data_IF_083673648659
#
_entry.id   IF_083673648659
#
_cell.length_a   1.000
_cell.length_b   1.000
_cell.length_c   1.000
_cell.angle_alpha   90.00
_cell.angle_beta   90.00
_cell.angle_gamma   90.00
#
_symmetry.space_group_name_H-M   'P 1'
#
loop_
_entity.id
_entity.type
_entity.pdbx_description
1 polymer ?
#
# COMPACT_ATOMS: atom_id res chain seq x y z
N UNK A 1 23.52 -31.11 -57.46
CA UNK A 1 22.35 -30.46 -56.94
C UNK A 1 22.42 -28.99 -55.95
N UNK A 2 23.14 -29.15 -55.26
CA UNK A 2 23.54 -28.30 -54.23
C UNK A 2 24.03 -27.00 -54.33
N UNK A 3 25.15 -26.84 -55.73
CA UNK A 3 25.58 -25.82 -56.16
C UNK A 3 24.37 -25.12 -56.92
N UNK A 4 23.56 -25.19 -57.20
CA UNK A 4 22.61 -24.80 -58.19
C UNK A 4 21.57 -23.79 -57.20
N UNK A 5 21.69 -24.71 -56.32
CA UNK A 5 20.65 -23.81 -54.78
C UNK A 5 21.50 -22.71 -54.30
N UNK A 6 22.92 -22.65 -53.87
CA UNK A 6 23.00 -22.03 -53.42
C UNK A 6 23.46 -20.29 -54.36
N UNK A 7 23.31 -20.68 -55.74
CA UNK A 7 23.48 -19.47 -56.61
C UNK A 7 22.41 -18.11 -56.15
N UNK A 8 21.02 -18.31 -55.82
CA UNK A 8 20.24 -17.25 -55.73
C UNK A 8 20.76 -16.51 -54.00
N UNK A 9 21.16 -17.56 -53.04
CA UNK A 9 21.84 -16.42 -51.76
C UNK A 9 22.98 -15.74 -51.80
N UNK A 10 23.88 -16.07 -53.18
CA UNK A 10 25.07 -15.68 -53.59
C UNK A 10 24.56 -14.20 -54.21
N UNK A 11 23.76 -13.76 -54.66
CA UNK A 11 22.72 -12.38 -55.24
C UNK A 11 22.12 -11.73 -54.04
N UNK A 12 21.59 -12.70 -53.14
CA UNK A 12 20.61 -11.96 -52.25
C UNK A 12 21.49 -11.28 -50.71
N UNK A 13 22.43 -10.25 -50.89
CA UNK A 13 22.79 -9.78 -49.84
C UNK A 13 21.94 -9.57 -48.18
N UNK A 14 21.91 -10.67 -47.12
CA UNK A 14 21.05 -10.54 -46.20
C UNK A 14 21.21 -8.81 -45.76
N UNK A 15 19.67 -8.27 -45.49
CA UNK A 15 19.48 -6.47 -45.34
C UNK A 15 19.99 -6.78 -44.57
N UNK A 16 21.31 -6.12 -43.55
CA UNK A 16 21.76 -5.21 -42.78
C UNK A 16 20.40 -4.90 -41.89
N UNK A 17 19.27 -5.96 -41.46
CA UNK A 17 18.00 -5.16 -40.07
C UNK A 17 18.67 -4.16 -39.29
N UNK A 18 19.04 -3.10 -39.38
CA UNK A 18 19.41 -2.48 -38.02
C UNK A 18 17.86 -2.03 -37.20
N UNK A 19 17.47 -3.10 -36.80
CA UNK A 19 16.42 -3.42 -36.21
C UNK A 19 16.30 -2.10 -34.80
N UNK A 20 15.73 -0.79 -34.69
CA UNK A 20 15.54 0.06 -33.58
C UNK A 20 14.97 -0.71 -32.49
N UNK A 21 15.33 -1.49 -32.22
CA UNK A 21 14.64 -1.62 -31.06
C UNK A 21 14.11 -0.66 -29.70
N UNK A 22 12.81 -0.26 -29.67
CA UNK A 22 12.44 0.59 -29.05
C UNK A 22 13.12 1.01 -27.51
N UNK A 23 14.08 1.90 -27.55
CA UNK A 23 14.96 1.90 -25.98
C UNK A 23 13.82 2.77 -25.08
N UNK A 24 13.02 1.71 -24.67
CA UNK A 24 12.23 2.48 -23.52
C UNK A 24 13.16 2.60 -22.26
N UNK A 25 13.57 3.83 -21.93
CA UNK A 25 14.06 4.18 -20.63
C UNK A 25 13.22 3.54 -19.48
N UNK A 26 13.85 2.73 -18.72
CA UNK A 26 13.85 2.30 -17.50
C UNK A 26 13.54 3.17 -16.55
N UNK A 27 11.93 3.07 -16.37
CA UNK A 27 11.78 4.08 -15.06
C UNK A 27 12.59 4.08 -13.44
N UNK A 28 12.86 5.13 -13.18
CA UNK A 28 13.71 5.24 -12.16
C UNK A 28 13.39 4.58 -11.18
N UNK A 29 14.01 3.74 -9.79
CA UNK A 29 13.89 2.79 -8.78
C UNK A 29 13.24 3.54 -7.88
N UNK A 30 13.30 4.88 -7.85
CA UNK A 30 11.85 5.64 -7.11
C UNK A 30 10.64 5.79 -7.38
N UNK A 31 10.68 5.68 -8.59
CA UNK A 31 9.61 5.77 -9.30
C UNK A 31 8.60 4.62 -9.29
N UNK A 32 9.60 3.15 -9.18
CA UNK A 32 8.70 1.69 -9.29
C UNK A 32 8.57 1.89 -7.47
N UNK A 33 9.72 2.26 -6.81
CA UNK A 33 9.39 2.26 -4.94
C UNK A 33 8.23 3.09 -4.71
N UNK A 34 7.53 4.22 -5.46
CA UNK A 34 6.30 4.82 -4.92
C UNK A 34 5.33 3.79 -5.50
N UNK A 35 5.01 3.57 -6.36
CA UNK A 35 4.06 3.01 -7.19
C UNK A 35 3.52 1.60 -6.42
N UNK A 36 4.98 1.15 -6.04
CA UNK A 36 4.41 0.03 -5.01
C UNK A 36 3.89 0.52 -3.56
N UNK A 37 4.45 1.32 -2.67
CA UNK A 37 4.32 1.97 -1.62
C UNK A 37 2.87 2.47 -1.69
N UNK A 38 2.21 3.03 -2.74
CA UNK A 38 0.73 3.80 -3.20
C UNK A 38 0.03 2.36 -3.16
N UNK A 39 0.20 1.00 -4.21
CA UNK A 39 -0.47 0.11 -3.97
C UNK A 39 -0.55 -0.64 -3.00
N UNK A 40 0.63 -0.49 -2.16
CA UNK A 40 0.22 -1.68 -1.44
C UNK A 40 -0.75 -0.46 -0.03
N UNK A 41 -0.51 0.85 -0.37
CA UNK A 41 -1.60 1.44 0.64
C UNK A 41 -3.31 1.03 0.13
N UNK A 42 -3.19 1.06 -1.02
CA UNK A 42 -4.88 0.87 -1.95
C UNK A 42 -5.11 -0.05 -0.92
N UNK A 43 -4.60 -1.78 -1.17
CA UNK A 43 -4.82 -2.73 -1.28
C UNK A 43 -4.72 -3.06 0.12
N UNK A 44 -3.87 -2.80 1.35
CA UNK A 44 -4.11 -2.63 3.16
C UNK A 44 -5.26 -1.71 3.36
N UNK A 45 -5.92 -0.79 2.70
CA UNK A 45 -6.98 0.06 3.12
C UNK A 45 -8.28 -0.35 2.92
N UNK A 46 -8.31 -1.73 2.09
CA UNK A 46 -9.26 -2.63 1.70
C UNK A 46 -10.13 -2.22 0.52
N UNK A 47 -9.50 -1.33 -0.38
CA UNK A 47 -10.21 -0.90 -1.50
C UNK A 47 -11.23 -2.17 -2.73
N UNK A 48 -10.56 -3.32 -2.36
CA UNK A 48 -11.03 -4.44 -2.99
C UNK A 48 -12.50 -4.67 -2.62
N UNK A 49 -11.94 -4.86 -0.93
CA UNK A 49 -13.60 -4.98 -0.40
C UNK A 49 -13.78 -4.25 -0.58
N UNK A 50 -13.72 -2.99 -0.75
CA UNK A 50 -14.86 -1.65 -1.08
C UNK A 50 -15.85 -1.77 -2.45
N UNK A 51 -14.93 -2.85 -3.22
CA UNK A 51 -15.28 -2.26 -5.01
C UNK A 51 -16.58 -3.58 -4.75
N UNK A 52 -16.08 -4.67 -4.37
CA UNK A 52 -16.68 -6.07 -4.64
C UNK A 52 -18.13 -5.84 -3.22
N UNK A 53 -18.02 -5.56 -2.38
CA UNK A 53 -19.14 -5.50 -1.48
C UNK A 53 -20.01 -4.24 -1.25
N UNK A 54 -19.46 -3.16 -1.48
CA UNK A 54 -19.53 -1.71 -1.76
C UNK A 54 -20.12 -1.11 -0.75
N UNK A 55 -19.75 -0.88 0.52
CA UNK A 55 -20.03 -1.15 2.13
C UNK A 55 -20.11 0.78 2.06
N UNK A 56 -21.44 1.16 2.80
CA UNK A 56 -21.34 2.61 3.38
C UNK A 56 -19.73 3.21 3.57
N UNK A 57 -20.37 4.27 3.31
CA UNK A 57 -18.85 5.27 3.99
C UNK A 57 -18.54 5.39 5.34
N UNK A 58 -19.75 5.42 6.36
CA UNK A 58 -20.00 5.93 7.72
C UNK A 58 -21.62 5.13 7.81
N UNK A 59 -21.41 4.57 8.97
CA UNK A 59 -22.12 4.18 9.70
C UNK A 59 -23.27 5.33 10.75
N UNK A 60 -24.89 4.99 10.58
CA UNK A 60 -25.08 5.56 12.21
C UNK A 60 -26.18 4.98 12.92
N UNK A 61 -25.64 5.01 14.38
CA UNK A 61 -26.51 4.04 15.48
C UNK A 61 -26.91 5.24 16.52
N UNK A 62 -28.26 4.42 16.57
CA UNK A 62 -29.29 5.31 17.48
C UNK A 62 -28.85 5.32 18.70
N UNK A 63 -28.38 6.84 19.55
CA UNK A 63 -28.39 7.37 20.96
C UNK A 63 -29.41 6.71 21.61
N UNK A 64 -29.36 6.67 22.52
CA UNK A 64 -30.28 6.45 23.74
C UNK A 64 -31.50 7.71 23.51
N UNK A 65 -31.06 9.20 22.86
CA UNK A 65 -32.14 9.49 22.46
C UNK A 65 -32.44 10.25 21.63
N UNK A 66 -32.59 8.74 20.76
CA UNK A 66 -33.02 8.90 19.44
C UNK A 66 -32.62 9.87 18.30
N UNK A 67 -31.56 10.26 18.51
CA UNK A 67 -30.47 11.04 17.46
C UNK A 67 -29.34 10.00 16.60
N UNK A 68 -29.42 10.01 15.28
CA UNK A 68 -27.92 9.21 14.55
C UNK A 68 -26.69 10.06 14.88
N UNK A 69 -26.03 9.33 15.39
CA UNK A 69 -24.64 9.36 16.01
C UNK A 69 -23.67 8.76 14.69
N UNK A 70 -23.19 9.08 14.27
CA UNK A 70 -21.85 8.63 13.19
C UNK A 70 -20.81 8.10 13.71
N UNK A 71 -21.16 6.41 13.42
CA UNK A 71 -19.65 5.41 13.98
C UNK A 71 -18.95 5.05 13.26
N UNK A 72 -17.67 5.65 12.92
CA UNK A 72 -16.90 4.84 12.28
C UNK A 72 -15.98 3.75 11.96
N UNK A 73 -16.68 3.09 12.91
CA UNK A 73 -16.21 1.63 13.16
C UNK A 73 -17.20 0.46 12.82
N UNK A 74 -17.43 -0.39 12.10
CA UNK A 74 -18.58 -1.18 12.61
C UNK A 74 -18.24 -2.55 13.39
N UNK A 75 -18.43 -1.81 15.07
CA UNK A 75 -18.37 -2.54 16.41
C UNK A 75 -19.14 -4.27 15.90
N UNK A 76 -18.04 -5.55 16.38
CA UNK A 76 -18.41 -6.91 16.45
C UNK A 76 -18.30 -7.60 15.51
N UNK A 77 -18.31 -6.44 14.25
CA UNK A 77 -18.38 -7.62 13.23
C UNK A 77 -16.97 -7.61 12.46
N UNK A 78 -15.84 -8.61 12.46
CA UNK A 78 -14.44 -8.40 12.02
C UNK A 78 -14.49 -8.39 10.74
N UNK A 79 -15.11 -9.42 10.04
CA UNK A 79 -15.43 -9.71 8.42
C UNK A 79 -15.80 -8.72 7.79
N UNK A 80 -16.47 -7.17 7.80
CA UNK A 80 -16.57 -5.92 7.66
C UNK A 80 -16.01 -5.04 7.78
N UNK A 81 -16.46 -4.08 7.05
CA UNK A 81 -15.54 -2.74 7.17
C UNK A 81 -16.54 -1.95 6.68
N UNK A 82 -16.57 -0.31 6.94
CA UNK A 82 -16.48 0.92 6.71
C UNK A 82 -15.22 1.39 5.62
N UNK A 83 -16.11 2.43 4.76
CA UNK A 83 -15.10 3.02 3.59
C UNK A 83 -13.77 3.67 4.26
N UNK A 84 -14.29 4.96 5.05
CA UNK A 84 -13.30 5.45 6.06
C UNK A 84 -12.57 4.77 7.20
N UNK A 85 -13.17 3.47 7.65
CA UNK A 85 -12.49 2.71 8.46
C UNK A 85 -11.19 1.61 8.08
N UNK A 86 -11.25 1.26 6.92
CA UNK A 86 -10.24 0.84 6.04
C UNK A 86 -9.06 1.95 5.80
N UNK A 87 -9.69 3.23 4.66
CA UNK A 87 -8.81 4.28 4.46
C UNK A 87 -8.16 4.30 5.43
N UNK A 88 -8.69 5.07 6.91
CA UNK A 88 -8.29 5.19 7.74
C UNK A 88 -6.78 4.31 8.14
N UNK A 89 -7.20 3.37 8.56
CA UNK A 89 -6.34 1.98 8.53
C UNK A 89 -5.09 2.09 7.88
N UNK A 90 -5.18 2.01 6.56
CA UNK A 90 -4.21 2.03 5.58
C UNK A 90 -3.21 3.17 5.96
N UNK A 91 -4.02 4.46 6.02
CA UNK A 91 -3.15 6.01 6.28
C UNK A 91 -2.29 5.56 7.54
N UNK A 92 -2.38 4.75 8.65
CA UNK A 92 -1.57 4.53 10.16
C UNK A 92 -0.45 3.72 9.06
N UNK A 93 -0.69 2.35 8.92
CA UNK A 93 0.31 1.33 8.36
C UNK A 93 1.09 2.56 7.04
N UNK A 94 0.71 3.36 6.72
CA UNK A 94 1.51 4.45 5.62
C UNK A 94 2.59 5.04 6.44
N UNK A 95 1.81 5.61 7.11
CA UNK A 95 2.73 6.60 8.70
C UNK A 95 3.95 5.88 8.97
N UNK A 96 3.51 4.15 9.82
CA UNK A 96 4.39 3.88 10.20
C UNK A 96 5.68 3.30 9.41
N UNK A 97 5.48 2.72 8.15
CA UNK A 97 6.25 2.40 7.04
C UNK A 97 6.88 3.66 6.63
N UNK A 98 6.92 5.09 6.66
CA UNK A 98 7.19 6.70 6.78
C UNK A 98 8.01 6.12 7.84
N UNK A 99 8.12 5.96 9.12
CA UNK A 99 8.98 6.42 9.91
C UNK A 99 10.02 5.87 9.74
N UNK A 100 10.26 4.04 9.45
CA UNK A 100 11.24 3.38 9.06
C UNK A 100 12.15 3.76 7.97
N UNK A 101 11.45 4.66 6.42
CA UNK A 101 12.05 5.17 6.09
C UNK A 101 12.53 6.31 6.54
N UNK A 102 12.21 7.26 7.35
CA UNK A 102 13.25 8.70 8.04
C UNK A 102 13.69 8.07 8.22
N UNK A 103 14.01 6.94 9.76
CA UNK A 103 15.03 6.20 10.58
C UNK A 103 16.34 5.76 9.37
N UNK A 104 15.41 5.30 8.35
CA UNK A 104 16.99 4.79 7.26
C UNK A 104 17.43 5.79 6.74
N UNK A 105 16.99 6.97 5.99
CA UNK A 105 17.68 7.72 5.57
C UNK A 105 18.02 8.83 6.52
N UNK A 106 17.99 9.12 7.80
CA UNK A 106 18.90 9.45 9.19
C UNK A 106 20.28 8.89 9.07
N UNK A 107 19.68 7.61 9.22
CA UNK A 107 21.23 6.91 9.46
C UNK A 107 22.58 7.30 8.45
N UNK A 108 22.36 7.96 7.42
CA UNK A 108 23.44 9.01 6.72
C UNK A 108 23.84 10.47 7.46
N UNK A 109 22.35 11.17 7.60
CA UNK A 109 22.44 12.58 8.42
C UNK A 109 23.04 12.29 9.84
N UNK A 110 22.48 11.65 10.34
CA UNK A 110 23.12 11.70 11.78
C UNK A 110 22.17 12.62 13.11
N UNK A 111 21.26 12.93 12.39
CA UNK A 111 20.33 14.21 12.98
C UNK A 111 19.25 13.48 14.00
N UNK A 112 19.45 13.91 15.26
CA UNK A 112 18.88 13.39 16.72
C UNK A 112 17.50 13.64 16.15
N UNK A 113 16.97 14.55 15.96
CA UNK A 113 15.69 15.72 15.64
C UNK A 113 14.64 14.99 14.78
N UNK A 114 15.32 14.22 13.52
CA UNK A 114 14.68 13.33 12.56
C UNK A 114 14.19 12.09 13.10
N UNK A 115 15.69 11.83 14.11
CA UNK A 115 15.38 10.36 14.62
C UNK A 115 14.47 10.61 15.48
N UNK A 116 14.59 11.47 16.58
CA UNK A 116 13.01 11.20 17.28
C UNK A 116 11.54 11.05 16.55
N UNK A 117 11.53 11.86 15.48
CA UNK A 117 10.48 11.94 14.69
C UNK A 117 9.46 10.90 14.14
N UNK A 118 11.35 9.79 13.35
CA UNK A 118 11.03 8.80 12.85
C UNK A 118 10.42 7.49 13.51
N UNK A 119 10.91 7.58 14.98
CA UNK A 119 10.55 7.36 16.06
C UNK A 119 9.19 7.02 16.88
N UNK A 120 9.05 8.54 16.77
CA UNK A 120 7.51 8.70 17.07
C UNK A 120 6.44 8.22 16.54
N UNK A 121 6.67 8.46 14.88
CA UNK A 121 5.67 7.95 13.98
C UNK A 121 5.61 6.39 14.35
N UNK A 122 6.83 5.29 14.29
CA UNK A 122 6.44 4.58 14.72
C UNK A 122 5.57 4.28 15.96
N UNK A 123 5.94 4.98 16.77
CA UNK A 123 5.24 4.24 18.32
C UNK A 123 3.86 4.83 18.01
N UNK A 124 3.69 6.12 17.32
CA UNK A 124 2.18 6.27 17.24
C UNK A 124 1.80 5.96 16.46
N UNK A 125 2.01 5.31 15.14
CA UNK A 125 1.37 4.37 14.39
C UNK A 125 0.76 3.06 15.12
N UNK A 126 1.97 2.63 16.11
CA UNK A 126 1.62 1.34 16.47
C UNK A 126 0.43 1.46 17.55
N UNK A 127 0.59 2.05 18.59
CA UNK A 127 -0.63 2.77 19.70
C UNK A 127 -1.81 3.17 19.07
N UNK A 128 -2.06 3.87 17.79
CA UNK A 128 -3.51 4.12 17.03
C UNK A 128 -3.92 2.68 16.40
N UNK A 129 -2.88 1.75 15.81
CA UNK A 129 -3.77 0.18 15.20
C UNK A 129 -3.61 -0.19 16.24
N UNK A 130 -3.48 0.15 17.53
CA UNK A 130 -4.40 -1.16 18.65
C UNK A 130 -5.65 -0.34 19.19
N UNK A 131 -5.12 0.86 19.16
CA UNK A 131 -7.02 1.78 19.76
C UNK A 131 -8.05 1.19 18.53
N UNK A 132 -7.32 1.47 17.32
CA UNK A 132 -8.21 0.54 16.01
C UNK A 132 -8.85 -0.43 16.39
N UNK A 133 -8.21 -1.64 17.04
CA UNK A 133 -8.49 -3.34 16.90
C UNK A 133 -9.56 -3.05 18.27
N UNK A 134 -9.10 -1.97 19.36
CA UNK A 134 -9.84 -2.33 20.54
C UNK A 134 -11.68 -1.50 19.50
N UNK A 135 -11.19 -0.36 19.51
CA UNK A 135 -12.64 -0.45 18.66
C UNK A 135 -13.48 -1.08 17.98
N UNK A 136 -12.40 -1.91 17.42
CA UNK A 136 -13.45 -3.24 16.28
C UNK A 136 -14.15 -4.59 17.44
N UNK A 137 -12.91 -4.64 18.20
CA UNK A 137 -13.28 -5.72 19.25
C UNK A 137 -13.00 -5.24 20.58
N UNK A 138 -13.94 -5.00 21.51
CA UNK A 138 -14.11 -4.47 22.92
C UNK A 138 -13.92 -5.39 23.38
N UNK A 139 -12.53 -5.36 24.63
CA UNK A 139 -12.19 -6.47 25.03
C UNK A 139 -10.85 -7.15 24.73
N UNK A 140 -10.27 -6.77 23.61
CA UNK A 140 -9.39 -7.16 22.91
C UNK A 140 -7.93 -6.58 23.95
N UNK A 141 -7.40 -7.73 24.60
CA UNK A 141 -6.15 -7.49 25.74
C UNK A 141 -5.26 -8.15 25.00
N UNK A 142 -4.30 -7.39 24.29
CA UNK A 142 -2.82 -7.32 23.96
C UNK A 142 -2.07 -8.84 24.59
N UNK A 143 -2.13 -8.09 25.62
CA UNK A 143 -1.51 -9.38 27.08
C UNK A 143 -1.88 -10.78 27.52
N UNK A 144 -3.35 -10.92 27.26
CA UNK A 144 -3.88 -12.01 27.44
C UNK A 144 -3.84 -13.28 26.60
N UNK A 145 -2.73 -13.29 25.83
CA UNK A 145 -2.86 -14.70 25.14
C UNK A 145 -2.22 -16.00 25.83
N UNK A 146 -2.29 -16.24 26.86
CA UNK A 146 -1.92 -16.76 27.64
C UNK A 146 -3.03 -17.13 28.36
#
# INVERSE_FOLDING_TARGET
MDTLLELPFKFVKVPKMRLKVPNISKPSPMVVFSIIFFTYFLVSSGIIYDLIIEPPSIGYQPDERGHARPTVFQMYRINAQYIIEGLSAGFIFLLGALGYIILDLNSKKNNSYVFAVGLALIVASYNIAIVFIRMKIPGYNPISIY
#
